data_IF_788324512313
#
_entry.id   IF_788324512313
#
_cell.length_a   1.000
_cell.length_b   1.000
_cell.length_c   1.000
_cell.angle_alpha   90.00
_cell.angle_beta   90.00
_cell.angle_gamma   90.00
#
_symmetry.space_group_name_H-M   'P 1'
#
loop_
_entity.id
_entity.type
_entity.pdbx_description
1 polymer ?
#
# COMPACT_ATOMS: atom_id res chain seq x y z
N UNK A 1 22.54 -16.22 -10.62
CA UNK A 1 20.99 -16.19 -10.30
C UNK A 1 20.70 -15.86 -8.90
N UNK A 2 20.52 -14.93 -7.51
CA UNK A 2 20.00 -14.94 -6.35
C UNK A 2 18.27 -14.97 -6.54
N UNK A 3 18.02 -15.49 -5.90
CA UNK A 3 16.53 -15.49 -5.23
C UNK A 3 15.74 -15.57 -4.27
N UNK A 4 15.06 -14.47 -3.76
CA UNK A 4 14.85 -13.86 -2.42
C UNK A 4 13.26 -14.43 -2.77
N UNK A 5 12.74 -15.70 -1.59
CA UNK A 5 11.69 -15.61 -1.96
C UNK A 5 10.65 -15.77 -0.44
N UNK A 6 9.78 -14.81 -0.82
CA UNK A 6 8.81 -14.68 0.38
C UNK A 6 9.74 -14.54 1.65
N UNK A 7 10.63 -13.70 1.19
CA UNK A 7 11.97 -13.06 2.20
C UNK A 7 10.97 -11.83 3.83
N UNK A 8 10.03 -11.29 3.15
CA UNK A 8 9.18 -10.44 4.03
C UNK A 8 8.40 -11.30 4.73
N UNK A 9 7.91 -11.47 6.04
CA UNK A 9 6.50 -11.79 6.24
C UNK A 9 6.70 -10.66 7.74
N UNK A 10 4.96 -11.23 8.31
CA UNK A 10 4.31 -10.05 9.43
C UNK A 10 5.95 -10.32 10.34
N UNK A 11 6.08 -10.61 11.05
CA UNK A 11 6.93 -10.57 12.34
C UNK A 11 8.38 -10.58 11.85
N UNK A 12 8.58 -10.20 10.95
CA UNK A 12 10.10 -9.03 10.24
C UNK A 12 9.59 -8.14 9.66
N UNK A 13 8.96 -7.25 9.93
CA UNK A 13 8.23 -5.73 9.08
C UNK A 13 7.69 -5.41 10.00
N UNK A 14 6.94 -5.63 11.69
CA UNK A 14 6.59 -5.00 12.29
C UNK A 14 7.13 -3.73 12.78
N UNK A 15 8.15 -3.55 13.24
CA UNK A 15 9.00 -2.22 13.08
C UNK A 15 9.53 -1.95 11.81
N UNK A 16 9.77 -0.37 11.95
CA UNK A 16 10.36 0.05 11.15
C UNK A 16 12.00 -0.08 11.30
N UNK A 17 12.68 -0.35 12.25
CA UNK A 17 13.90 -1.16 12.08
C UNK A 17 14.25 -2.25 11.26
N UNK A 18 12.76 -3.45 11.44
CA UNK A 18 13.10 -4.44 10.79
C UNK A 18 12.89 -4.40 9.15
N UNK A 19 12.11 -3.49 9.15
CA UNK A 19 11.71 -2.90 7.54
C UNK A 19 13.39 -2.25 6.74
N UNK A 20 13.98 -1.56 7.70
CA UNK A 20 15.15 -1.24 6.81
C UNK A 20 16.20 -2.41 6.78
N UNK A 21 16.06 -2.96 7.93
CA UNK A 21 17.19 -4.25 8.01
C UNK A 21 16.56 -5.21 6.10
N UNK A 22 15.31 -5.74 6.25
CA UNK A 22 15.04 -6.34 4.75
C UNK A 22 15.37 -5.55 3.99
N UNK A 23 15.22 -4.56 3.88
CA UNK A 23 15.86 -3.13 2.75
C UNK A 23 17.49 -3.64 2.52
N UNK A 24 18.11 -3.46 3.24
CA UNK A 24 19.64 -3.21 3.42
C UNK A 24 19.89 -4.57 2.96
N UNK A 25 19.05 -5.58 3.59
CA UNK A 25 19.73 -7.11 3.16
C UNK A 25 19.96 -7.39 1.30
N UNK A 26 18.74 -6.83 0.73
CA UNK A 26 19.00 -6.86 -0.15
C UNK A 26 19.52 -5.42 -1.03
N UNK A 27 19.54 -4.41 -0.54
CA UNK A 27 20.57 -3.16 -1.56
C UNK A 27 22.01 -3.29 -1.15
N UNK A 28 22.46 -3.75 0.30
CA UNK A 28 23.71 -3.19 0.40
C UNK A 28 24.35 -4.96 0.50
N UNK A 29 24.19 -6.02 0.90
CA UNK A 29 24.33 -7.14 0.66
C UNK A 29 23.85 -8.01 -0.55
N UNK A 30 22.93 -8.10 -0.99
CA UNK A 30 22.22 -9.28 -1.91
C UNK A 30 22.48 -8.77 -3.07
N UNK A 31 22.53 -7.22 -3.65
CA UNK A 31 22.75 -6.70 -5.02
C UNK A 31 23.86 -6.24 -5.27
N UNK A 32 24.98 -5.91 -3.99
CA UNK A 32 26.21 -5.60 -4.48
C UNK A 32 27.17 -7.58 -4.61
N UNK A 33 26.93 -8.08 -4.01
CA UNK A 33 26.97 -9.89 -4.38
C UNK A 33 26.75 -10.35 -5.69
N UNK A 34 25.96 -9.62 -6.56
CA UNK A 34 25.66 -10.25 -7.83
C UNK A 34 27.11 -9.80 -8.99
N UNK A 35 27.08 -11.37 -9.52
CA UNK A 35 28.02 -10.92 -10.98
C UNK A 35 27.80 -9.62 -11.69
N UNK A 36 28.50 -8.88 -11.79
CA UNK A 36 28.50 -7.65 -12.70
C UNK A 36 28.08 -7.67 -13.76
N UNK A 37 27.94 -8.73 -14.35
CA UNK A 37 27.29 -8.65 -16.22
C UNK A 37 26.72 -10.05 -16.38
N UNK A 38 26.20 -10.52 -15.51
CA UNK A 38 25.39 -11.69 -15.89
C UNK A 38 24.14 -11.96 -14.51
N UNK A 39 24.74 -11.62 -13.60
CA UNK A 39 23.82 -11.65 -11.97
C UNK A 39 22.89 -11.21 -12.55
N UNK A 40 21.83 -11.74 -11.75
CA UNK A 40 20.03 -11.62 -11.55
C UNK A 40 19.66 -11.71 -10.23
N UNK A 41 19.04 -10.65 -10.06
CA UNK A 41 18.23 -10.77 -8.71
C UNK A 41 16.61 -10.89 -9.11
N UNK A 42 15.87 -11.72 -8.58
CA UNK A 42 14.76 -11.87 -8.24
C UNK A 42 14.12 -11.69 -6.87
N UNK A 43 12.95 -10.85 -6.52
CA UNK A 43 12.59 -11.28 -5.31
C UNK A 43 11.39 -11.11 -5.42
N UNK A 44 10.35 -12.48 -5.11
CA UNK A 44 9.14 -13.21 -4.65
C UNK A 44 8.53 -12.60 -3.64
N UNK A 45 7.35 -12.39 -3.87
CA UNK A 45 6.58 -12.20 -2.53
C UNK A 45 5.19 -11.50 -2.26
N UNK A 46 4.70 -11.47 -1.21
CA UNK A 46 3.49 -11.07 -0.70
C UNK A 46 4.07 -9.48 0.09
N UNK A 47 3.10 -8.41 -0.84
CA UNK A 47 3.21 -7.00 0.26
C UNK A 47 2.38 -7.42 1.41
N UNK A 48 3.53 -7.10 2.75
CA UNK A 48 2.96 -7.83 4.16
C UNK A 48 2.55 -6.27 5.08
N UNK A 49 3.45 -5.18 4.80
CA UNK A 49 3.21 -3.77 5.72
C UNK A 49 3.19 -2.77 4.12
N UNK A 50 2.58 -1.64 4.66
CA UNK A 50 2.43 -0.62 3.48
C UNK A 50 3.96 -0.10 3.09
N UNK A 51 4.92 -0.16 4.43
CA UNK A 51 5.90 0.94 4.15
C UNK A 51 7.28 -0.73 4.10
N UNK A 52 6.70 -1.81 3.71
CA UNK A 52 7.89 -3.15 3.27
C UNK A 52 8.40 -2.52 2.11
N UNK A 53 9.59 -3.53 1.78
CA UNK A 53 10.56 -3.42 0.80
C UNK A 53 9.43 -3.79 -0.55
N UNK A 54 8.99 -5.02 -0.25
CA UNK A 54 7.78 -5.51 -1.57
C UNK A 54 6.80 -4.48 -1.86
N UNK A 55 6.34 -4.14 -1.08
CA UNK A 55 5.24 -2.96 -1.00
C UNK A 55 6.01 -1.48 -2.01
N UNK A 56 6.72 -0.47 -1.56
CA UNK A 56 7.83 0.05 -1.99
C UNK A 56 8.04 0.22 -3.09
N UNK A 57 8.38 -0.74 -3.49
CA UNK A 57 8.87 -1.36 -5.04
C UNK A 57 7.66 -1.62 -6.00
N UNK A 58 6.35 -1.96 -5.80
CA UNK A 58 5.30 -1.82 -5.98
C UNK A 58 4.55 -0.29 -6.40
N UNK A 59 4.59 0.20 -5.38
CA UNK A 59 4.35 1.74 -5.40
C UNK A 59 4.97 3.01 -6.28
N UNK A 60 6.65 2.31 -6.00
CA UNK A 60 7.72 3.13 -6.69
C UNK A 60 7.49 2.70 -8.45
N UNK A 61 7.28 1.34 -9.04
CA UNK A 61 7.25 1.30 -10.16
C UNK A 61 6.03 1.84 -10.93
N UNK A 62 4.69 1.39 -10.29
CA UNK A 62 3.71 3.10 -10.31
C UNK A 62 3.69 4.53 -11.06
N UNK A 63 4.25 5.25 -9.94
CA UNK A 63 4.94 6.18 -9.61
C UNK A 63 5.81 6.51 -11.47
N UNK A 64 6.57 5.62 -11.60
CA UNK A 64 7.83 5.64 -11.97
C UNK A 64 6.89 5.55 -13.85
N UNK A 65 6.39 4.55 -14.03
CA UNK A 65 5.17 4.73 -15.21
C UNK A 65 4.21 5.49 -15.13
N UNK A 66 3.76 6.10 -14.37
CA UNK A 66 2.38 7.13 -14.42
C UNK A 66 3.42 8.54 -15.02
N UNK A 67 4.58 8.68 -14.42
CA UNK A 67 5.45 9.87 -15.07
C UNK A 67 6.52 9.33 -15.99
N UNK A 68 6.39 8.47 -16.74
CA UNK A 68 7.32 7.95 -17.81
C UNK A 68 8.30 7.95 -17.65
N UNK A 69 8.98 7.59 -16.38
CA UNK A 69 10.20 7.67 -15.95
C UNK A 69 11.04 6.13 -16.35
N UNK A 70 12.27 5.89 -16.26
CA UNK A 70 12.78 4.72 -16.34
C UNK A 70 12.73 4.31 -14.72
N UNK A 71 12.70 2.84 -14.42
CA UNK A 71 12.62 2.24 -13.11
C UNK A 71 13.79 1.48 -13.03
N UNK A 72 14.57 0.67 -12.21
CA UNK A 72 15.27 0.06 -12.21
C UNK A 72 14.93 -1.55 -11.68
N UNK A 73 13.47 -1.78 -11.67
CA UNK A 73 13.30 -2.89 -11.13
C UNK A 73 12.16 -3.21 -12.19
N UNK A 74 12.11 -4.54 -13.12
CA UNK A 74 11.24 -5.18 -13.53
C UNK A 74 9.96 -5.93 -12.18
N UNK A 75 8.69 -4.71 -12.03
CA UNK A 75 7.98 -5.46 -11.13
C UNK A 75 6.69 -5.79 -12.16
N UNK A 76 5.97 -7.33 -11.71
CA UNK A 76 5.66 -7.93 -12.11
C UNK A 76 4.36 -8.18 -10.95
N UNK A 77 2.98 -7.74 -10.93
CA UNK A 77 1.85 -8.42 -9.97
C UNK A 77 0.85 -8.96 -10.81
N UNK A 78 0.84 -10.01 -9.81
CA UNK A 78 -0.56 -11.05 -9.92
C UNK A 78 -1.51 -11.54 -9.27
N UNK A 79 -2.30 -10.33 -9.69
CA UNK A 79 -3.78 -10.19 -8.96
C UNK A 79 -4.57 -11.24 -9.16
N UNK A 80 -5.22 -11.85 -8.11
CA UNK A 80 -6.46 -12.94 -8.46
C UNK A 80 -7.55 -12.56 -8.78
N UNK A 81 -7.65 -11.18 -8.92
CA UNK A 81 -8.86 -10.61 -9.73
C UNK A 81 -7.85 -9.62 -10.78
N UNK A 82 -7.97 -9.91 -12.03
CA UNK A 82 -7.69 -8.65 -12.81
C UNK A 82 -8.29 -7.52 -13.17
N UNK A 83 -7.66 -6.36 -13.69
CA UNK A 83 -8.26 -4.66 -14.27
C UNK A 83 -9.40 -5.10 -14.24
N UNK A 84 -10.01 -6.33 -15.45
CA UNK A 84 -11.38 -5.98 -16.36
C UNK A 84 -12.13 -7.04 -15.56
N UNK A 85 -12.07 -7.54 -14.18
CA UNK A 85 -13.08 -8.06 -13.20
C UNK A 85 -12.99 -9.80 -13.74
N UNK A 86 -12.04 -9.89 -13.76
CA UNK A 86 -11.69 -11.82 -14.24
C UNK A 86 -10.84 -12.07 -13.85
N UNK A 87 -11.28 -13.69 -12.65
CA UNK A 87 -9.89 -14.34 -12.56
C UNK A 87 -8.87 -14.88 -13.06
N UNK A 88 -7.70 -14.34 -12.60
CA UNK A 88 -6.44 -14.09 -13.32
C UNK A 88 -6.05 -15.96 -13.85
N UNK A 89 -7.00 -17.26 -12.86
CA UNK A 89 -6.74 -18.64 -13.23
C UNK A 89 -8.06 -19.18 -12.84
N UNK A 90 -8.57 -18.83 -13.59
CA UNK A 90 -10.53 -19.33 -13.56
C UNK A 90 -10.79 -20.92 -13.46
N UNK A 91 -9.12 -21.45 -14.41
CA UNK A 91 -9.40 -23.14 -13.78
C UNK A 91 -9.27 -23.38 -12.31
N UNK A 92 -8.87 -22.75 -11.47
CA UNK A 92 -8.55 -23.10 -10.45
C UNK A 92 -9.08 -21.95 -9.17
N UNK A 93 -9.14 -20.93 -9.86
CA UNK A 93 -9.87 -19.87 -8.79
C UNK A 93 -10.81 -19.24 -9.27
N UNK A 94 -12.58 -19.34 -9.66
CA UNK A 94 -13.21 -19.01 -10.67
C UNK A 94 -14.02 -17.75 -9.31
N UNK A 95 -14.75 -17.10 -10.09
CA UNK A 95 -15.03 -15.74 -8.95
C UNK A 95 -16.06 -16.20 -8.04
N UNK A 96 -16.54 -17.36 -7.70
CA UNK A 96 -17.11 -17.97 -6.79
C UNK A 96 -16.29 -18.57 -5.87
N UNK A 97 -15.45 -19.20 -6.18
CA UNK A 97 -14.46 -19.35 -5.15
C UNK A 97 -13.85 -18.03 -4.26
N UNK A 98 -13.18 -17.29 -5.07
CA UNK A 98 -13.09 -15.77 -4.89
C UNK A 98 -13.65 -15.27 -3.79
N UNK A 99 -14.74 -15.56 -3.97
CA UNK A 99 -15.88 -14.50 -2.95
C UNK A 99 -15.71 -15.64 -1.89
N UNK A 100 -16.08 -16.90 -1.98
CA UNK A 100 -15.85 -18.07 -0.81
C UNK A 100 -14.98 -17.53 0.15
N UNK A 101 -13.71 -17.34 -0.36
CA UNK A 101 -12.43 -17.13 0.32
C UNK A 101 -12.61 -15.40 1.35
N UNK A 102 -13.19 -14.47 0.39
CA UNK A 102 -13.16 -13.33 0.86
C UNK A 102 -14.47 -13.39 1.96
N UNK A 103 -15.36 -13.97 1.75
CA UNK A 103 -16.09 -14.10 3.27
C UNK A 103 -15.39 -15.19 4.00
N UNK A 104 -14.78 -15.72 3.77
CA UNK A 104 -13.95 -16.55 4.83
C UNK A 104 -13.27 -15.70 5.73
N UNK A 105 -12.19 -14.81 4.76
CA UNK A 105 -11.80 -14.04 5.73
C UNK A 105 -12.20 -12.90 6.71
N UNK A 106 -13.54 -12.39 5.89
CA UNK A 106 -13.98 -11.35 6.38
C UNK A 106 -14.73 -11.86 7.81
N UNK A 107 -15.51 -13.20 7.56
CA UNK A 107 -16.02 -13.76 8.88
C UNK A 107 -15.36 -14.67 9.82
N UNK A 108 -13.92 -14.56 9.66
CA UNK A 108 -12.82 -14.78 10.48
C UNK A 108 -12.68 -13.26 11.29
N UNK A 109 -12.69 -12.16 11.01
CA UNK A 109 -12.30 -10.95 11.28
C UNK A 109 -11.06 -10.62 11.14
N UNK A 110 -10.42 -11.20 10.01
CA UNK A 110 -9.39 -10.87 9.21
C UNK A 110 -9.61 -10.48 7.64
N UNK A 111 -10.22 -9.62 7.26
CA UNK A 111 -10.47 -9.18 5.77
C UNK A 111 -9.61 -8.58 4.83
N UNK A 112 -8.45 -7.80 5.94
CA UNK A 112 -7.20 -7.72 5.33
C UNK A 112 -6.44 -8.67 4.86
N UNK A 113 -6.36 -9.83 5.38
CA UNK A 113 -5.73 -10.82 4.53
C UNK A 113 -6.41 -11.23 3.31
N UNK A 114 -7.04 -11.53 2.51
CA UNK A 114 -7.82 -11.70 1.32
C UNK A 114 -7.13 -10.40 0.52
N UNK A 115 -7.27 -9.27 0.43
CA UNK A 115 -6.89 -8.06 -0.06
C UNK A 115 -5.16 -8.77 -0.34
N UNK A 116 -4.67 -8.43 0.55
CA UNK A 116 -3.02 -8.94 1.20
C UNK A 116 -2.67 -10.35 0.21
N UNK A 117 -3.16 -11.18 0.35
CA UNK A 117 -2.77 -12.60 0.13
C UNK A 117 -3.52 -12.92 -2.07
N UNK A 118 -4.36 -11.83 -1.97
CA UNK A 118 -5.46 -12.25 -3.65
C UNK A 118 -5.43 -11.20 -4.13
N UNK A 119 -5.20 -9.86 -3.75
CA UNK A 119 -5.16 -9.16 -4.15
C UNK A 119 -4.28 -8.09 -4.39
N UNK A 120 -2.84 -8.39 -3.84
CA UNK A 120 -1.40 -7.51 -3.55
C UNK A 120 -1.88 -6.53 -3.12
N UNK A 121 -2.80 -6.27 -1.97
CA UNK A 121 -3.05 -5.14 -1.61
C UNK A 121 -2.88 -4.83 -0.09
N UNK A 122 -2.04 -4.38 0.63
CA UNK A 122 -1.78 -3.93 1.96
C UNK A 122 -2.87 -3.10 2.26
N UNK A 123 -3.58 -3.31 3.49
CA UNK A 123 -4.55 -3.02 3.82
C UNK A 123 -4.08 -2.12 5.36
N UNK A 124 -3.35 -1.28 5.96
CA UNK A 124 -3.15 -1.30 7.17
C UNK A 124 -4.39 -1.03 8.05
N UNK A 125 -4.82 -1.88 8.28
CA UNK A 125 -6.41 -1.12 9.53
C UNK A 125 -5.43 -1.22 10.82
N UNK A 126 -4.33 -1.47 11.14
CA UNK A 126 -3.73 -2.11 12.80
C UNK A 126 -3.55 -0.38 12.96
N UNK A 127 -2.42 0.05 11.91
CA UNK A 127 -1.63 1.30 12.17
C UNK A 127 -2.14 2.57 12.00
N UNK A 128 -3.71 2.57 11.09
CA UNK A 128 -4.51 3.71 10.90
C UNK A 128 -5.24 3.88 12.20
N UNK A 129 -4.88 4.99 13.16
CA UNK A 129 -6.26 5.28 13.75
C UNK A 129 -6.90 6.21 13.57
N UNK A 130 -7.15 6.27 11.83
CA UNK A 130 -7.95 7.05 10.99
C UNK A 130 -7.84 5.87 9.29
N UNK A 131 -9.06 5.41 9.14
CA UNK A 131 -8.81 4.45 8.09
C UNK A 131 -10.07 5.07 6.83
N UNK A 132 -9.98 5.44 5.54
CA UNK A 132 -10.48 5.76 4.75
C UNK A 132 -12.50 5.87 5.08
N UNK A 133 -13.02 4.70 5.99
CA UNK A 133 -14.24 4.94 6.68
C UNK A 133 -14.41 6.33 7.32
N UNK A 134 -13.24 6.66 7.93
CA UNK A 134 -13.40 7.74 9.37
C UNK A 134 -13.14 8.90 8.60
N UNK A 135 -13.50 9.03 7.41
CA UNK A 135 -12.83 9.99 6.33
C UNK A 135 -14.14 10.50 6.04
N UNK A 136 -15.00 11.55 6.68
CA UNK A 136 -16.52 12.05 5.88
C UNK A 136 -15.88 13.48 4.98
N UNK A 137 -15.98 12.97 3.33
CA UNK A 137 -15.92 14.02 2.41
C UNK A 137 -17.00 14.91 2.58
N UNK A 138 -16.95 16.39 2.40
CA UNK A 138 -17.95 17.21 2.28
C UNK A 138 -17.95 17.78 1.14
N UNK A 139 -18.69 17.77 0.18
CA UNK A 139 -18.96 18.53 -0.78
C UNK A 139 -19.10 19.94 -0.79
N UNK A 140 -18.25 21.06 -1.32
CA UNK A 140 -18.31 22.17 -0.66
C UNK A 140 -17.10 23.43 -1.14
N UNK A 141 -17.40 24.67 -0.80
CA UNK A 141 -15.84 24.94 -0.87
C UNK A 141 -15.92 25.98 0.13
N UNK A 142 -14.21 26.64 0.11
CA UNK A 142 -13.99 27.56 1.32
C UNK A 142 -14.73 29.17 0.69
N UNK A 143 -14.91 29.43 1.77
CA UNK A 143 -14.99 31.05 1.14
C UNK A 143 -14.56 32.05 2.25
N UNK A 144 -14.01 33.01 2.03
CA UNK A 144 -13.24 34.36 2.88
C UNK A 144 -13.35 35.73 2.99
N UNK A 145 -14.64 36.02 3.27
CA UNK A 145 -15.29 37.26 3.18
C UNK A 145 -15.18 38.24 4.86
N UNK A 146 -15.22 39.12 4.47
CA UNK A 146 -15.14 40.51 5.97
C UNK A 146 -14.44 39.91 6.79
N UNK A 147 -13.60 39.08 6.97
CA UNK A 147 -12.64 38.57 7.99
C UNK A 147 -13.20 37.78 8.45
N UNK A 148 -14.37 37.23 7.89
CA UNK A 148 -14.69 35.90 8.32
C UNK A 148 -15.02 34.66 7.48
N UNK A 149 -14.62 33.18 7.85
CA UNK A 149 -14.38 31.93 7.30
C UNK A 149 -16.05 31.53 6.64
N UNK A 150 -16.31 30.95 6.01
CA UNK A 150 -17.33 30.49 5.73
C UNK A 150 -17.12 29.06 5.01
N UNK A 151 -18.09 27.88 5.19
CA UNK A 151 -18.02 26.47 4.25
C UNK A 151 -19.77 27.05 4.20
N UNK A 152 -19.25 26.91 2.30
CA UNK A 152 -20.73 27.22 1.40
C UNK A 152 -20.92 25.63 1.08
N UNK A 153 -22.01 25.29 1.15
CA UNK A 153 -22.50 23.37 0.91
C UNK A 153 -24.41 23.98 0.59
N UNK A 154 -24.56 23.94 -0.78
CA UNK A 154 -25.66 23.68 -1.51
C UNK A 154 -26.67 25.08 -1.11
N UNK A 155 -25.53 26.08 -1.09
CA UNK A 155 -25.92 27.31 -1.15
C UNK A 155 -25.90 28.11 0.00
N UNK A 156 -26.08 27.41 1.12
CA UNK A 156 -25.88 27.76 2.61
C UNK A 156 -24.36 28.57 3.13
N UNK A 157 -23.92 29.35 3.37
CA UNK A 157 -22.98 29.60 3.70
C UNK A 157 -22.91 29.58 5.60
N UNK A 158 -22.06 28.78 5.86
CA UNK A 158 -22.22 28.49 7.34
C UNK A 158 -20.47 28.88 8.01
N UNK A 159 -20.70 30.02 8.54
CA UNK A 159 -19.25 30.40 9.32
C UNK A 159 -18.75 29.49 10.16
N UNK A 160 -17.24 29.72 9.81
CA UNK A 160 -16.30 28.55 11.14
C UNK A 160 -15.04 29.11 11.48
N UNK A 161 -14.45 29.44 12.06
CA UNK A 161 -13.95 29.03 12.84
C UNK A 161 -12.45 28.08 11.88
N UNK A 162 -11.15 28.65 11.41
CA UNK A 162 -10.25 27.84 11.30
C UNK A 162 -9.06 27.80 11.94
N UNK A 163 -8.98 26.33 12.33
CA UNK A 163 -7.64 26.38 12.89
C UNK A 163 -6.57 25.62 12.66
N UNK A 164 -5.45 25.69 12.52
CA UNK A 164 -4.28 24.92 12.25
C UNK A 164 -3.52 24.22 13.14
N UNK A 165 -3.96 22.81 13.52
CA UNK A 165 -3.43 22.30 14.57
C UNK A 165 -1.84 21.37 13.79
N UNK A 166 -0.84 21.85 14.54
CA UNK A 166 0.65 21.04 13.81
C UNK A 166 0.63 20.28 15.26
N UNK A 167 1.05 18.89 15.03
CA UNK A 167 1.87 17.88 15.60
C UNK A 167 2.75 17.32 15.51
N UNK A 168 3.96 18.03 15.58
CA UNK A 168 5.36 17.68 14.73
C UNK A 168 5.74 16.36 15.18
N UNK A 169 5.51 15.61 14.63
CA UNK A 169 5.81 13.90 15.11
C UNK A 169 7.56 13.99 15.50
N UNK A 170 7.95 14.28 16.41
CA UNK A 170 9.20 13.95 17.36
C UNK A 170 9.39 12.69 17.13
N UNK A 171 10.40 11.99 16.38
CA UNK A 171 10.84 10.78 16.97
C UNK A 171 11.79 11.01 18.32
N UNK A 172 10.38 10.16 19.12
CA UNK A 172 10.97 9.67 20.67
C UNK A 172 12.30 8.85 20.22
N UNK A 173 13.54 8.85 20.65
CA UNK A 173 14.57 7.74 20.85
C UNK A 173 13.72 6.63 21.41
#
# INVERSE_FOLDING_TARGET
LIVLDDFEHEANTITREARDKNANLVTAVVYPALEPHTGRLRVNGTPVHYDSFINNLLTSSAKARESGNDFAWNVITYKAITDDDSPLWSSFFNKKKLKEKKKFYADSGQPQKYYQEYMMEVMSDEDAVWTRRHVIYWEGYHKHEDGVNYIVKDGEEIPVNTFIGCDPATDID
#
